data_IF_493264382780
#
_entry.id   IF_493264382780
#
_cell.length_a   1.000
_cell.length_b   1.000
_cell.length_c   1.000
_cell.angle_alpha   90.00
_cell.angle_beta   90.00
_cell.angle_gamma   90.00
#
_symmetry.space_group_name_H-M   'P 1'
#
loop_
_entity.id
_entity.type
_entity.pdbx_description
1 polymer ?
#
# COMPACT_ATOMS: atom_id res chain seq x y z
N UNK A 1 -56.86 -16.58 -2.92
CA UNK A 1 -56.42 -16.15 -1.88
C UNK A 1 -56.76 -17.39 -1.05
N UNK A 2 -55.37 -17.95 -0.96
CA UNK A 2 -56.27 -19.24 0.48
C UNK A 2 -54.04 -19.41 1.08
N UNK A 3 -54.10 -18.67 2.18
CA UNK A 3 -53.34 -19.04 3.53
C UNK A 3 -53.67 -20.35 3.35
N UNK A 4 -52.29 -21.15 3.43
CA UNK A 4 -52.26 -22.32 4.46
C UNK A 4 -50.86 -21.74 5.70
N UNK A 5 -51.15 -21.55 6.95
CA UNK A 5 -50.68 -21.48 7.53
C UNK A 5 -50.16 -22.67 8.29
N UNK A 6 -49.00 -22.90 8.69
CA UNK A 6 -47.89 -24.12 8.96
C UNK A 6 -48.41 -24.09 10.75
N UNK A 7 -49.06 -25.25 11.23
CA UNK A 7 -48.95 -25.35 12.81
C UNK A 7 -47.79 -26.33 12.76
N UNK A 8 -47.68 -25.52 14.46
CA UNK A 8 -46.09 -26.03 14.64
C UNK A 8 -45.90 -26.94 16.06
N UNK A 9 -44.90 -27.18 16.36
CA UNK A 9 -43.72 -27.71 17.72
C UNK A 9 -44.09 -29.52 18.03
N UNK A 10 -42.70 -29.46 18.17
CA UNK A 10 -42.58 -31.04 18.45
C UNK A 10 -41.22 -30.94 19.59
N UNK A 11 -40.70 -30.56 20.71
CA UNK A 11 -39.69 -29.99 21.39
C UNK A 11 -39.47 -31.44 22.17
N UNK A 12 -37.84 -31.74 21.57
CA UNK A 12 -36.82 -31.84 22.60
C UNK A 12 -36.75 -32.92 23.87
N UNK A 13 -36.62 -34.31 23.64
CA UNK A 13 -36.17 -34.81 24.76
C UNK A 13 -34.46 -35.77 24.47
N UNK A 14 -33.55 -35.49 25.35
CA UNK A 14 -32.21 -36.23 25.79
C UNK A 14 -31.29 -36.96 25.12
N UNK A 15 -30.08 -36.86 24.66
CA UNK A 15 -29.27 -37.57 25.27
C UNK A 15 -29.07 -38.59 25.99
N UNK A 16 -28.20 -39.55 25.61
CA UNK A 16 -27.04 -40.54 26.61
C UNK A 16 -25.93 -40.04 26.22
N UNK A 17 -25.12 -39.95 27.81
CA UNK A 17 -23.79 -39.73 27.79
C UNK A 17 -22.69 -41.11 27.41
N UNK A 18 -22.12 -40.63 26.88
CA UNK A 18 -20.59 -41.59 26.28
C UNK A 18 -19.65 -41.07 27.57
N UNK A 19 -19.09 -41.73 28.50
CA UNK A 19 -18.04 -42.42 29.23
C UNK A 19 -16.93 -42.12 28.76
N UNK A 20 -15.92 -40.90 29.09
CA UNK A 20 -14.39 -40.76 28.19
C UNK A 20 -13.46 -41.53 29.46
N UNK A 21 -13.39 -42.42 29.05
CA UNK A 21 -12.22 -43.22 30.09
C UNK A 21 -11.37 -42.58 30.18
N UNK A 22 -10.42 -41.97 30.64
CA UNK A 22 -9.25 -41.42 31.11
C UNK A 22 -7.55 -42.45 30.94
N UNK A 23 -7.21 -42.07 29.94
CA UNK A 23 -5.81 -42.50 29.91
C UNK A 23 -4.39 -42.16 30.45
N UNK A 24 -4.10 -43.20 31.52
CA UNK A 24 -2.98 -42.89 32.35
C UNK A 24 -1.92 -42.52 31.63
N UNK A 25 -1.44 -41.32 31.73
CA UNK A 25 -0.13 -40.95 31.78
C UNK A 25 0.99 -41.84 32.24
N UNK A 26 1.73 -42.70 31.50
CA UNK A 26 2.60 -43.67 31.85
C UNK A 26 4.39 -42.59 31.70
N UNK A 27 4.81 -42.30 32.73
CA UNK A 27 5.69 -41.75 32.89
C UNK A 27 7.14 -42.59 32.69
N UNK A 28 8.09 -42.14 31.76
CA UNK A 28 9.49 -43.24 31.30
C UNK A 28 10.20 -42.18 31.57
N UNK A 29 11.99 -42.32 32.34
CA UNK A 29 12.60 -41.93 33.11
C UNK A 29 13.50 -41.52 32.15
N UNK A 30 14.11 -40.81 32.09
CA UNK A 30 15.37 -39.76 31.68
C UNK A 30 16.67 -40.25 31.96
N UNK A 31 17.37 -40.62 31.78
CA UNK A 31 19.06 -40.24 32.29
C UNK A 31 20.10 -39.25 30.97
N UNK A 32 21.04 -39.17 31.01
CA UNK A 32 21.01 -37.79 30.71
C UNK A 32 22.27 -37.52 29.99
N UNK A 33 22.40 -36.14 29.50
CA UNK A 33 22.97 -35.24 27.98
C UNK A 33 24.90 -35.62 28.18
N UNK A 34 24.90 -35.83 26.64
CA UNK A 34 25.65 -34.73 26.08
C UNK A 34 26.06 -35.25 24.76
N UNK A 35 25.59 -33.50 23.93
CA UNK A 35 26.74 -33.18 23.34
C UNK A 35 26.11 -32.33 22.68
N UNK A 36 27.34 -30.82 22.45
CA UNK A 36 26.64 -29.14 22.73
C UNK A 36 27.00 -28.80 21.20
N UNK A 37 26.40 -29.34 20.29
CA UNK A 37 26.17 -29.07 18.79
C UNK A 37 25.20 -28.28 18.49
N UNK A 38 25.97 -27.17 18.68
CA UNK A 38 25.20 -25.24 18.26
C UNK A 38 25.12 -25.47 16.38
N UNK A 39 23.51 -25.91 16.82
CA UNK A 39 23.16 -26.55 15.30
C UNK A 39 22.91 -24.68 14.82
N UNK A 40 23.31 -24.14 13.87
CA UNK A 40 23.51 -23.14 13.50
C UNK A 40 22.15 -23.62 12.37
N UNK A 41 21.28 -22.89 12.75
CA UNK A 41 20.16 -23.10 12.24
C UNK A 41 20.77 -22.34 10.34
N UNK A 42 20.68 -23.45 9.21
CA UNK A 42 20.95 -23.11 8.07
C UNK A 42 19.39 -22.12 7.57
N UNK A 43 19.57 -20.98 8.19
CA UNK A 43 18.05 -20.21 7.54
C UNK A 43 17.81 -20.58 5.80
N UNK A 44 17.22 -21.61 5.64
CA UNK A 44 17.08 -21.34 4.53
C UNK A 44 16.46 -19.67 3.64
N UNK A 45 17.77 -19.60 2.92
CA UNK A 45 17.81 -18.14 2.03
C UNK A 45 16.42 -17.69 1.47
N UNK A 46 15.69 -17.28 2.12
CA UNK A 46 14.43 -16.94 1.86
C UNK A 46 13.98 -16.44 0.28
N UNK A 47 13.04 -16.88 -0.11
CA UNK A 47 13.32 -16.54 -2.04
C UNK A 47 12.17 -15.12 -1.66
N UNK A 48 13.41 -14.38 -1.92
CA UNK A 48 12.35 -12.97 -1.94
C UNK A 48 11.15 -12.69 -3.27
N UNK A 49 10.43 -11.81 -3.01
CA UNK A 49 9.38 -11.88 -3.88
C UNK A 49 10.08 -10.57 -4.84
N UNK A 50 9.95 -10.94 -5.97
CA UNK A 50 10.46 -10.40 -6.90
C UNK A 50 9.42 -10.91 -8.47
N UNK A 51 9.22 -9.71 -8.85
CA UNK A 51 8.19 -10.13 -10.36
C UNK A 51 8.90 -10.92 -11.38
N UNK A 52 8.27 -11.58 -12.02
CA UNK A 52 8.64 -12.32 -12.62
C UNK A 52 9.53 -12.02 -13.77
N UNK A 53 9.13 -10.97 -14.27
CA UNK A 53 9.30 -10.46 -15.67
C UNK A 53 10.68 -9.24 -15.48
N UNK A 54 10.89 -8.75 -14.57
CA UNK A 54 12.07 -8.45 -13.72
C UNK A 54 13.10 -9.02 -13.43
N UNK A 55 13.26 -9.98 -13.11
CA UNK A 55 14.43 -11.58 -13.18
C UNK A 55 14.98 -11.19 -14.00
N UNK A 56 16.16 -11.38 -13.85
CA UNK A 56 17.64 -11.57 -14.54
C UNK A 56 17.57 -12.86 -15.59
N UNK A 57 18.11 -13.03 -16.76
CA UNK A 57 18.21 -14.68 -17.42
C UNK A 57 18.55 -15.68 -16.34
N UNK A 58 19.65 -15.57 -15.51
CA UNK A 58 20.33 -16.60 -14.90
C UNK A 58 19.50 -17.06 -13.78
N UNK A 59 18.59 -15.80 -13.23
CA UNK A 59 17.65 -16.22 -11.84
C UNK A 59 16.09 -16.58 -12.76
N UNK A 60 15.86 -16.17 -13.70
CA UNK A 60 14.40 -16.45 -14.37
C UNK A 60 14.66 -18.31 -14.61
N UNK A 61 15.62 -18.26 -14.92
CA UNK A 61 15.87 -20.14 -15.16
C UNK A 61 16.21 -20.87 -13.74
N UNK A 62 16.74 -20.10 -12.80
CA UNK A 62 16.62 -21.09 -11.43
C UNK A 62 15.02 -20.86 -11.31
N UNK A 63 14.54 -19.70 -10.99
CA UNK A 63 13.31 -19.69 -10.40
C UNK A 63 12.09 -20.61 -11.33
N UNK A 64 12.45 -20.63 -12.27
CA UNK A 64 11.77 -21.62 -13.87
C UNK A 64 11.57 -23.37 -13.07
N UNK A 65 13.10 -23.52 -12.74
CA UNK A 65 12.89 -24.99 -12.17
C UNK A 65 12.16 -24.87 -11.06
N UNK A 66 12.14 -24.22 -9.59
CA UNK A 66 11.80 -23.58 -8.54
C UNK A 66 10.31 -23.96 -8.93
N UNK A 67 9.48 -23.13 -9.82
CA UNK A 67 8.53 -23.30 -10.32
C UNK A 67 7.38 -24.23 -10.25
N UNK A 68 8.44 -25.35 -11.42
CA UNK A 68 7.60 -26.12 -12.20
C UNK A 68 7.49 -27.66 -11.23
N UNK A 69 8.46 -27.32 -10.62
CA UNK A 69 8.76 -28.64 -9.38
C UNK A 69 7.67 -28.40 -8.37
N UNK A 70 7.74 -27.06 -7.97
CA UNK A 70 6.38 -26.74 -6.66
C UNK A 70 4.84 -26.94 -7.70
N UNK A 71 4.86 -26.69 -8.91
CA UNK A 71 3.13 -26.49 -9.80
C UNK A 71 3.27 -28.26 -9.59
N UNK A 72 4.28 -28.92 -9.86
CA UNK A 72 3.84 -30.71 -9.49
C UNK A 72 3.28 -30.85 -8.44
N UNK A 73 3.58 -30.17 -7.19
CA UNK A 73 3.82 -30.40 -5.91
C UNK A 73 2.23 -30.22 -5.56
N UNK A 74 1.99 -28.65 -5.95
CA UNK A 74 0.60 -28.14 -5.96
C UNK A 74 -0.11 -29.09 -6.50
N UNK A 75 -0.42 -29.39 -7.63
CA UNK A 75 -1.06 -30.44 -8.60
C UNK A 75 -1.60 -31.35 -7.89
N UNK A 76 -0.56 -32.57 -7.51
CA UNK A 76 -0.94 -33.51 -6.79
C UNK A 76 -1.52 -33.42 -5.30
N UNK A 77 -1.22 -32.06 -4.44
CA UNK A 77 -1.41 -31.90 -3.33
C UNK A 77 -2.44 -31.45 -3.06
N UNK A 78 -2.92 -31.00 -4.26
CA UNK A 78 -4.77 -30.19 -3.99
C UNK A 78 -5.69 -30.71 -5.50
N UNK A 79 -5.35 -31.86 -5.93
CA UNK A 79 -5.97 -32.64 -6.92
C UNK A 79 -6.54 -31.77 -7.86
N UNK A 80 -5.21 -30.81 -8.77
CA UNK A 80 -5.65 -30.24 -9.81
C UNK A 80 -5.66 -30.39 -11.29
N UNK A 81 -5.53 -31.68 -11.05
CA UNK A 81 -5.69 -32.99 -12.54
C UNK A 81 -7.68 -33.14 -12.52
N UNK A 82 -7.90 -33.21 -11.25
CA UNK A 82 -9.33 -33.25 -11.27
C UNK A 82 -10.38 -32.12 -12.38
N UNK A 83 -10.71 -32.18 -13.27
CA UNK A 83 -11.41 -31.25 -13.87
C UNK A 83 -10.46 -29.96 -14.91
N UNK A 84 -9.17 -30.73 -14.67
CA UNK A 84 -8.45 -29.49 -15.74
C UNK A 84 -8.34 -28.37 -14.49
N UNK A 85 -8.16 -28.54 -13.37
CA UNK A 85 -8.35 -26.59 -12.69
C UNK A 85 -7.26 -25.96 -12.96
N UNK A 86 -6.03 -26.64 -13.18
CA UNK A 86 -4.67 -25.98 -13.79
C UNK A 86 -5.05 -26.52 -15.49
N UNK A 87 -4.97 -25.61 -16.21
CA UNK A 87 -4.23 -26.11 -17.78
C UNK A 87 -3.27 -26.54 -18.10
N UNK A 88 -3.16 -28.04 -18.50
CA UNK A 88 -1.71 -27.93 -18.91
C UNK A 88 -0.76 -27.14 -19.62
N UNK A 89 -1.37 -25.96 -20.40
CA UNK A 89 -0.43 -25.41 -21.63
C UNK A 89 -0.42 -24.09 -20.49
N UNK A 90 -0.46 -24.34 -18.66
CA UNK A 90 -0.31 -22.90 -17.97
C UNK A 90 1.21 -22.52 -18.32
N UNK A 91 1.94 -23.05 -18.38
CA UNK A 91 3.22 -22.28 -18.47
C UNK A 91 3.71 -21.77 -20.22
N UNK A 92 2.44 -21.68 -21.15
CA UNK A 92 2.40 -20.84 -22.05
C UNK A 92 1.86 -19.28 -21.59
N UNK A 93 1.27 -19.53 -20.22
CA UNK A 93 0.59 -18.11 -20.25
C UNK A 93 1.60 -17.21 -19.53
N UNK A 94 1.90 -16.03 -19.27
CA UNK A 94 3.32 -15.62 -18.97
C UNK A 94 1.83 -14.93 -17.24
N UNK A 95 1.28 -14.29 -17.43
CA UNK A 95 -0.20 -13.70 -16.47
C UNK A 95 -0.39 -15.32 -15.18
N UNK A 96 -0.28 -16.05 -15.96
CA UNK A 96 -0.32 -16.96 -15.19
C UNK A 96 0.51 -17.67 -14.73
N UNK A 97 2.22 -17.39 -14.89
CA UNK A 97 3.22 -17.64 -14.52
C UNK A 97 3.93 -16.64 -13.36
N UNK A 98 2.84 -15.52 -13.59
CA UNK A 98 3.29 -14.62 -12.39
C UNK A 98 2.49 -14.58 -11.43
N UNK A 99 1.12 -15.36 -11.03
CA UNK A 99 0.14 -15.24 -10.10
C UNK A 99 0.82 -16.56 -9.81
N UNK A 100 1.17 -17.98 -10.23
CA UNK A 100 1.87 -18.92 -9.83
C UNK A 100 2.92 -18.90 -8.94
N UNK A 101 4.41 -17.87 -9.30
CA UNK A 101 5.39 -17.43 -9.06
C UNK A 101 4.93 -16.54 -7.41
N UNK A 102 3.97 -15.77 -7.40
CA UNK A 102 3.91 -14.95 -6.20
C UNK A 102 3.29 -15.64 -5.46
N UNK A 103 1.98 -16.48 -5.59
CA UNK A 103 1.70 -17.65 -4.66
C UNK A 103 2.75 -18.66 -4.24
N UNK A 104 3.73 -18.55 -5.19
CA UNK A 104 4.85 -20.16 -4.64
C UNK A 104 5.49 -19.51 -3.35
N UNK A 105 5.95 -17.80 -3.45
CA UNK A 105 7.09 -17.20 -2.71
C UNK A 105 6.22 -16.78 -1.59
N UNK A 106 4.64 -16.49 -1.62
CA UNK A 106 4.06 -16.26 -0.42
C UNK A 106 3.97 -16.79 0.60
N UNK A 107 3.66 -18.41 -0.43
CA UNK A 107 3.80 -19.90 0.82
C UNK A 107 5.43 -20.01 1.23
N UNK A 108 6.75 -19.58 0.59
CA UNK A 108 7.48 -19.86 1.12
C UNK A 108 7.67 -19.02 2.51
N UNK A 109 7.65 -17.67 2.57
CA UNK A 109 7.76 -16.94 3.15
C UNK A 109 6.65 -17.00 4.64
N UNK A 110 5.04 -17.70 4.29
CA UNK A 110 4.44 -18.03 5.83
C UNK A 110 5.06 -19.39 6.55
N UNK A 111 5.44 -20.22 5.67
CA UNK A 111 6.04 -21.42 6.14
C UNK A 111 7.72 -21.38 6.38
N UNK A 112 8.00 -20.68 5.91
CA UNK A 112 9.23 -20.72 6.77
C UNK A 112 9.53 -19.56 7.69
N UNK A 113 8.29 -18.69 7.80
CA UNK A 113 8.39 -17.64 9.28
C UNK A 113 9.35 -18.59 10.32
N UNK A 114 9.63 -17.64 11.32
CA UNK A 114 10.28 -18.15 12.82
C UNK A 114 9.46 -18.41 13.69
N UNK A 115 9.62 -18.92 14.30
CA UNK A 115 8.72 -20.04 15.01
C UNK A 115 8.06 -19.18 16.19
N UNK A 116 8.15 -18.29 16.21
CA UNK A 116 7.08 -17.33 17.38
C UNK A 116 6.96 -16.08 16.70
N UNK A 117 7.16 -16.32 15.19
CA UNK A 117 5.71 -15.64 14.25
C UNK A 117 4.56 -15.84 14.49
N UNK A 118 3.26 -15.46 14.24
CA UNK A 118 1.81 -15.91 14.23
C UNK A 118 1.30 -15.40 12.82
N UNK A 119 1.50 -16.59 12.25
CA UNK A 119 1.32 -16.87 10.59
C UNK A 119 0.27 -17.85 10.36
N UNK A 120 -0.65 -18.02 11.16
CA UNK A 120 -1.82 -19.09 10.92
C UNK A 120 -2.79 -18.49 10.37
N UNK A 121 -2.97 -17.17 10.25
CA UNK A 121 -3.94 -16.00 9.74
C UNK A 121 -3.67 -15.98 8.05
N UNK A 122 -2.45 -15.96 7.72
CA UNK A 122 -1.27 -15.76 6.30
C UNK A 122 -1.44 -17.09 6.07
N UNK A 123 -1.70 -18.15 6.07
CA UNK A 123 -1.81 -19.35 5.82
C UNK A 123 -3.21 -19.25 5.03
N UNK A 124 -4.08 -19.34 6.05
CA UNK A 124 -5.50 -19.13 5.68
C UNK A 124 -5.31 -18.50 4.55
N UNK A 125 -5.73 -16.95 4.65
CA UNK A 125 -5.71 -16.67 3.26
C UNK A 125 -4.63 -16.99 1.92
N UNK A 126 -3.68 -17.49 2.13
CA UNK A 126 -2.95 -18.26 1.10
C UNK A 126 -3.85 -19.53 0.94
N UNK A 127 -4.58 -20.40 1.11
CA UNK A 127 -5.83 -20.79 0.67
C UNK A 127 -6.94 -20.56 -0.36
N UNK A 128 -7.37 -19.29 0.58
CA UNK A 128 -8.18 -18.69 -0.51
C UNK A 128 -7.51 -17.92 -2.15
N UNK A 129 -6.41 -17.63 -1.64
CA UNK A 129 -5.51 -16.90 -3.13
C UNK A 129 -5.31 -18.23 -4.01
N UNK A 130 -5.23 -19.27 -3.27
CA UNK A 130 -5.21 -20.57 -4.38
C UNK A 130 -6.14 -20.56 -5.45
N UNK A 131 -7.33 -20.75 -4.65
CA UNK A 131 -8.56 -21.12 -4.80
C UNK A 131 -8.97 -19.90 -5.88
N UNK A 132 -8.75 -18.86 -5.95
CA UNK A 132 -8.97 -17.66 -6.55
C UNK A 132 -7.79 -17.65 -8.37
N UNK A 133 -7.01 -18.28 -7.72
CA UNK A 133 -6.15 -18.27 -9.17
C UNK A 133 -6.13 -19.79 -9.84
N UNK A 134 -6.55 -20.78 -9.23
CA UNK A 134 -6.87 -21.82 -9.94
C UNK A 134 -8.35 -21.42 -10.93
N UNK A 135 -9.52 -20.91 -10.15
CA UNK A 135 -10.59 -20.16 -10.70
C UNK A 135 -10.51 -19.63 -11.84
N UNK A 136 -9.22 -18.63 -11.69
CA UNK A 136 -8.48 -17.57 -13.00
C UNK A 136 -8.46 -18.55 -13.97
N UNK A 137 -7.37 -19.64 -13.38
CA UNK A 137 -6.87 -20.27 -14.58
C UNK A 137 -7.81 -21.30 -15.46
N UNK A 138 -9.11 -21.85 -14.73
CA UNK A 138 -10.34 -21.65 -15.58
C UNK A 138 -10.72 -21.08 -16.40
N UNK A 139 -11.00 -20.21 -15.93
CA UNK A 139 -11.93 -18.87 -16.38
C UNK A 139 -11.61 -17.94 -17.22
N UNK A 140 -10.35 -17.23 -17.22
CA UNK A 140 -9.44 -16.45 -18.15
C UNK A 140 -8.88 -17.21 -18.82
N UNK A 141 -8.04 -17.99 -18.24
CA UNK A 141 -6.59 -18.51 -19.08
C UNK A 141 -7.23 -19.85 -20.17
N UNK A 142 -8.01 -21.03 -19.61
CA UNK A 142 -8.38 -21.62 -19.82
C UNK A 142 -9.46 -22.00 -21.13
N UNK A 143 -10.34 -20.84 -21.22
CA UNK A 143 -11.00 -20.66 -22.01
C UNK A 143 -11.11 -20.80 -23.38
N UNK A 144 -9.97 -20.24 -23.56
CA UNK A 144 -9.71 -20.72 -25.31
C UNK A 144 -8.59 -21.78 -25.18
N UNK A 145 -8.13 -22.31 -24.61
CA UNK A 145 -7.10 -23.27 -24.82
C UNK A 145 -8.06 -24.19 -24.97
N UNK A 146 -8.79 -24.97 -24.35
CA UNK A 146 -10.08 -26.27 -24.26
C UNK A 146 -10.32 -26.70 -25.61
N UNK A 147 -10.11 -25.81 -26.85
CA UNK A 147 -10.69 -25.85 -28.49
C UNK A 147 -9.75 -25.52 -29.35
N UNK A 148 -8.26 -25.92 -28.44
CA UNK A 148 -6.92 -25.43 -29.41
C UNK A 148 -6.04 -24.09 -28.93
N UNK A 149 -5.35 -24.46 -28.49
CA UNK A 149 -4.05 -23.46 -27.98
C UNK A 149 -3.76 -22.09 -29.13
N UNK A 150 -4.88 -20.37 -29.06
CA UNK A 150 -4.44 -19.95 -29.89
C UNK A 150 -3.08 -18.77 -29.00
N UNK A 151 -2.39 -18.29 -29.95
CA UNK A 151 -1.06 -17.20 -29.63
C UNK A 151 -2.02 -16.03 -28.87
N UNK A 152 -1.84 -15.68 -28.08
CA UNK A 152 -2.35 -14.11 -27.17
C UNK A 152 -2.57 -13.56 -28.49
N UNK A 153 -3.84 -12.84 -28.52
CA UNK A 153 -4.08 -11.95 -29.13
C UNK A 153 -3.18 -10.46 -29.24
N UNK A 154 -3.10 -9.32 -30.22
CA UNK A 154 -1.90 -8.51 -30.41
C UNK A 154 -1.84 -8.00 -29.25
N UNK A 155 0.05 -8.38 -28.62
CA UNK A 155 0.65 -7.65 -27.84
C UNK A 155 0.57 -5.90 -27.67
N UNK A 156 -0.15 -5.17 -26.94
CA UNK A 156 -0.20 -4.26 -26.56
C UNK A 156 1.22 -3.08 -26.81
N UNK A 157 2.19 -3.45 -26.18
CA UNK A 157 3.73 -2.71 -26.74
C UNK A 157 3.77 -3.23 -28.27
N UNK A 158 3.26 -3.41 -28.78
CA UNK A 158 3.33 -4.42 -30.23
C UNK A 158 2.55 -3.54 -31.08
N UNK A 159 1.49 -2.82 -30.52
CA UNK A 159 0.55 -1.85 -31.48
C UNK A 159 0.49 -1.01 -30.82
N UNK A 160 0.85 0.25 -31.70
CA UNK A 160 1.10 1.22 -31.97
C UNK A 160 -0.31 2.08 -32.24
N UNK A 161 -1.21 1.73 -32.46
CA UNK A 161 -2.67 2.25 -32.80
C UNK A 161 -3.37 1.75 -31.72
N UNK A 162 -3.01 0.85 -30.69
CA UNK A 162 -3.71 0.88 -29.28
C UNK A 162 -3.31 1.72 -28.13
N UNK A 163 -1.49 1.90 -28.44
CA UNK A 163 -1.10 2.28 -27.57
C UNK A 163 -1.41 3.73 -27.71
N UNK A 164 -1.90 4.47 -29.25
CA UNK A 164 -2.23 5.99 -29.25
C UNK A 164 -3.95 5.74 -28.76
N UNK A 165 -4.64 5.00 -28.63
CA UNK A 165 -5.89 5.10 -28.48
C UNK A 165 -5.68 5.52 -27.21
N UNK A 166 -5.28 4.77 -26.26
CA UNK A 166 -5.33 4.80 -24.78
C UNK A 166 -4.24 5.91 -24.56
N UNK A 167 -3.21 6.22 -24.95
CA UNK A 167 -2.63 7.82 -24.33
C UNK A 167 -3.67 9.28 -25.22
N UNK A 168 -4.19 8.92 -25.64
CA UNK A 168 -5.11 9.63 -26.21
C UNK A 168 -6.59 9.69 -25.34
N UNK A 169 -6.78 8.82 -24.64
CA UNK A 169 -8.10 8.58 -23.62
C UNK A 169 -7.94 9.39 -22.58
N UNK A 170 -9.00 10.26 -22.68
CA UNK A 170 -9.68 11.07 -21.46
C UNK A 170 -9.35 10.24 -20.18
N UNK A 171 -8.47 10.92 -19.42
CA UNK A 171 -8.03 10.04 -18.36
C UNK A 171 -9.38 10.61 -17.55
N UNK A 172 -10.01 11.62 -17.55
CA UNK A 172 -11.09 11.60 -16.53
C UNK A 172 -12.70 11.26 -17.12
N UNK A 173 -12.25 10.56 -17.63
CA UNK A 173 -13.41 9.59 -18.43
C UNK A 173 -14.46 8.75 -17.06
N UNK A 174 -15.64 9.21 -17.15
CA UNK A 174 -16.60 8.63 -15.99
C UNK A 174 -16.50 9.40 -14.33
N UNK A 175 -15.74 10.46 -14.52
CA UNK A 175 -15.86 10.94 -13.19
C UNK A 175 -16.66 11.95 -13.05
N UNK A 176 -17.71 12.26 -12.33
CA UNK A 176 -18.70 13.64 -12.48
C UNK A 176 -18.07 14.68 -12.16
N UNK A 177 -18.66 15.72 -13.18
CA UNK A 177 -18.08 16.63 -13.24
C UNK A 177 -18.12 17.67 -12.34
N UNK A 178 -19.25 17.10 -10.97
CA UNK A 178 -18.99 17.73 -9.42
C UNK A 178 -17.65 17.31 -9.05
N UNK A 179 -16.84 16.66 -9.02
CA UNK A 179 -15.82 16.36 -8.86
C UNK A 179 -14.46 16.77 -9.87
N UNK A 180 -14.65 16.96 -10.79
CA UNK A 180 -13.59 17.61 -11.50
C UNK A 180 -13.47 19.32 -11.06
N UNK A 181 -14.50 19.56 -11.20
CA UNK A 181 -14.56 21.09 -10.58
C UNK A 181 -13.80 21.34 -9.42
N UNK A 182 -13.96 20.44 -8.53
CA UNK A 182 -13.17 21.00 -7.17
C UNK A 182 -11.45 20.42 -7.38
N UNK A 183 -10.90 20.36 -9.08
CA UNK A 183 -9.86 19.73 -9.23
C UNK A 183 -9.31 20.91 -10.19
N UNK A 184 -10.74 21.19 -11.02
CA UNK A 184 -10.21 21.95 -11.71
C UNK A 184 -9.35 23.79 -11.05
N UNK A 185 -10.06 24.12 -10.10
CA UNK A 185 -10.00 25.62 -9.18
C UNK A 185 -8.08 25.28 -8.93
N UNK A 186 -7.46 24.19 -8.79
CA UNK A 186 -5.60 23.43 -8.12
C UNK A 186 -5.01 23.90 -9.25
N UNK A 187 -5.53 24.21 -10.36
CA UNK A 187 -4.00 24.11 -11.76
C UNK A 187 -3.28 25.36 -12.63
N UNK A 188 -4.75 26.56 -12.22
CA UNK A 188 -3.99 27.67 -13.16
C UNK A 188 -3.33 28.63 -12.32
N UNK A 189 -2.14 28.63 -13.10
CA UNK A 189 -1.09 30.08 -12.88
C UNK A 189 -2.23 31.23 -12.70
N UNK A 190 -2.19 31.63 -11.62
CA UNK A 190 -3.40 33.00 -11.79
C UNK A 190 -4.89 32.23 -10.99
N UNK A 191 -5.01 31.29 -10.88
CA UNK A 191 -6.12 31.18 -9.65
C UNK A 191 -5.99 31.82 -8.31
N UNK A 192 -6.92 32.37 -8.22
CA UNK A 192 -6.83 32.87 -6.64
C UNK A 192 -6.00 32.29 -5.07
N UNK A 193 -5.99 31.36 -5.76
CA UNK A 193 -5.03 29.92 -5.16
C UNK A 193 -3.55 29.74 -5.20
N UNK A 194 -3.38 30.28 -6.17
CA UNK A 194 -1.66 30.48 -6.37
C UNK A 194 -1.22 31.16 -7.18
N UNK A 195 0.18 31.82 -6.26
CA UNK A 195 0.98 32.87 -7.08
C UNK A 195 2.09 32.29 -7.32
N UNK A 196 2.78 33.42 -8.73
CA UNK A 196 4.26 32.48 -9.11
C UNK A 196 5.65 33.36 -7.78
N UNK A 197 6.40 32.73 -7.88
CA UNK A 197 7.24 32.94 -7.56
C UNK A 197 7.45 34.58 -7.42
N UNK A 198 7.61 35.01 -8.65
CA UNK A 198 7.67 36.61 -9.29
C UNK A 198 6.76 37.50 -8.65
N UNK A 199 5.67 37.05 -8.71
CA UNK A 199 4.56 37.93 -7.99
C UNK A 199 4.46 37.96 -6.11
N UNK A 200 4.96 37.02 -6.15
CA UNK A 200 5.24 37.13 -3.80
C UNK A 200 6.67 37.58 -3.81
N UNK A 201 7.97 37.52 -4.51
CA UNK A 201 8.86 38.21 -4.36
C UNK A 201 8.49 40.11 -4.75
N UNK A 202 7.96 40.19 -5.42
CA UNK A 202 7.02 41.33 -5.81
C UNK A 202 6.28 42.03 -4.86
N UNK A 203 5.24 41.20 -4.45
CA UNK A 203 4.59 41.72 -3.23
C UNK A 203 5.31 41.72 -2.06
N UNK A 204 6.54 41.35 -1.70
CA UNK A 204 7.61 41.44 -0.54
C UNK A 204 8.45 42.43 -0.19
N UNK A 205 8.89 43.16 -1.87
CA UNK A 205 9.49 43.94 -1.92
C UNK A 205 8.72 44.99 -1.85
N UNK A 206 6.91 45.25 -2.06
CA UNK A 206 6.64 46.20 -1.49
C UNK A 206 5.88 46.54 -0.16
N UNK A 207 6.36 45.28 0.34
CA UNK A 207 5.96 45.07 1.86
C UNK A 207 4.40 44.94 2.02
N UNK A 208 4.04 44.62 1.35
CA UNK A 208 2.48 43.45 1.26
C UNK A 208 2.66 42.65 1.45
N UNK A 209 3.54 41.49 1.60
CA UNK A 209 3.83 39.94 1.82
C UNK A 209 4.70 40.37 3.38
N UNK A 210 4.21 39.24 4.02
CA UNK A 210 5.11 39.32 5.30
C UNK A 210 5.22 37.77 5.92
N UNK A 211 6.63 37.18 5.89
CA UNK A 211 6.89 36.19 6.03
C UNK A 211 6.64 35.83 7.69
N UNK A 212 6.13 34.39 8.47
CA UNK A 212 6.05 34.39 9.44
C UNK A 212 6.90 34.58 10.40
N UNK A 213 8.27 34.68 9.72
CA UNK A 213 9.50 35.29 10.75
C UNK A 213 10.83 35.11 9.31
N UNK A 214 11.70 35.77 9.39
CA UNK A 214 13.00 35.62 9.21
C UNK A 214 14.19 34.51 8.88
N UNK A 215 13.54 33.14 10.16
CA UNK A 215 13.87 32.21 9.68
C UNK A 215 13.05 30.82 9.24
N UNK A 216 12.17 31.39 8.88
CA UNK A 216 10.77 30.52 7.81
C UNK A 216 10.24 31.24 6.70
N UNK A 217 11.00 31.20 5.93
CA UNK A 217 10.34 32.37 4.55
C UNK A 217 9.82 31.43 3.80
N UNK A 218 9.50 30.07 4.42
CA UNK A 218 8.17 29.07 3.44
C UNK A 218 7.06 29.30 3.50
N UNK A 219 6.37 30.07 4.92
CA UNK A 219 5.27 30.73 5.22
C UNK A 219 5.08 32.15 4.79
N UNK A 220 4.30 32.75 4.29
CA UNK A 220 3.92 34.65 3.84
C UNK A 220 2.44 34.57 4.18
N UNK A 221 2.38 35.99 4.92
CA UNK A 221 1.01 36.23 5.31
C UNK A 221 0.86 37.74 3.61
N UNK A 222 -0.13 37.26 3.10
CA UNK A 222 -0.39 38.11 1.64
C UNK A 222 -1.66 38.05 1.66
N UNK A 223 -2.45 39.73 1.32
CA UNK A 223 -3.62 39.99 1.05
C UNK A 223 -4.72 39.73 1.87
N UNK A 224 -4.55 39.35 3.62
CA UNK A 224 -4.66 38.36 4.85
C UNK A 224 -5.37 36.80 4.44
N UNK A 225 -4.46 36.27 3.52
CA UNK A 225 -4.15 34.85 3.68
C UNK A 225 -2.69 34.45 4.03
N UNK A 226 -2.85 33.50 4.29
CA UNK A 226 -1.44 32.33 4.65
C UNK A 226 -1.20 32.04 2.99
N UNK A 227 0.44 31.93 2.76
CA UNK A 227 0.75 31.31 1.49
C UNK A 227 1.69 30.39 1.98
N UNK A 228 2.18 29.15 1.27
CA UNK A 228 3.16 28.44 0.81
C UNK A 228 3.95 27.98 0.29
N UNK A 229 5.28 27.89 0.02
CA UNK A 229 5.97 27.75 -0.82
C UNK A 229 5.84 26.39 -1.76
N UNK A 230 5.74 25.73 -2.79
CA UNK A 230 5.88 24.81 -3.42
C UNK A 230 7.24 24.36 -3.78
N UNK A 231 7.44 22.45 -3.72
CA UNK A 231 8.99 22.44 -4.41
C UNK A 231 9.15 22.86 -5.67
N UNK A 232 8.24 23.48 -6.52
CA UNK A 232 8.30 23.81 -7.45
C UNK A 232 9.04 25.32 -7.76
N UNK A 233 8.79 26.42 -6.06
CA UNK A 233 9.35 27.70 -6.18
C UNK A 233 7.62 28.52 -6.50
N UNK A 234 6.44 28.23 -7.22
CA UNK A 234 5.43 28.36 -6.72
C UNK A 234 4.54 29.06 -5.25
N UNK A 235 3.98 29.69 -4.91
CA UNK A 235 3.32 30.13 -3.72
C UNK A 235 2.14 29.27 -3.53
N UNK A 236 1.22 28.45 -3.05
CA UNK A 236 -0.17 27.87 -3.06
C UNK A 236 -0.51 28.96 -1.30
N UNK A 237 -2.19 28.52 -2.09
CA UNK A 237 -3.10 29.82 -0.85
C UNK A 237 -3.28 28.20 0.45
N UNK A 238 -2.55 28.58 1.72
CA UNK A 238 -3.26 27.67 2.73
C UNK A 238 -4.52 27.19 2.94
N UNK A 239 -5.21 26.35 2.47
CA UNK A 239 -6.72 26.02 2.94
C UNK A 239 -7.03 25.17 3.84
N UNK A 240 -6.44 24.26 4.75
CA UNK A 240 -6.23 23.71 5.76
C UNK A 240 -6.51 24.79 7.02
N UNK A 241 -7.85 24.25 7.60
CA UNK A 241 -8.02 24.94 9.08
C UNK A 241 -7.25 24.83 10.28
N UNK A 242 -6.86 23.62 10.64
CA UNK A 242 -5.69 23.24 11.44
C UNK A 242 -4.55 23.98 11.44
N UNK A 243 -4.15 24.03 10.14
CA UNK A 243 -2.44 24.92 9.49
C UNK A 243 -2.88 26.15 9.54
N UNK A 244 -3.96 26.61 9.27
CA UNK A 244 -3.96 27.97 9.30
C UNK A 244 -3.90 28.69 11.11
N UNK A 245 -5.21 28.09 11.87
CA UNK A 245 -5.02 28.55 13.37
C UNK A 245 -3.41 28.37 13.90
N UNK A 246 -2.60 26.94 13.26
CA UNK A 246 -1.32 27.31 13.82
C UNK A 246 -0.53 28.36 13.54
N UNK A 247 -0.71 28.49 12.05
CA UNK A 247 0.08 29.38 11.57
C UNK A 247 0.20 30.90 12.54
N UNK A 248 -1.68 31.46 12.38
CA UNK A 248 -2.15 32.30 13.29
C UNK A 248 -1.22 32.38 14.98
N UNK A 249 -1.41 31.21 15.38
CA UNK A 249 -0.65 31.25 17.16
C UNK A 249 1.16 31.60 16.96
N UNK A 250 1.68 31.33 15.40
CA UNK A 250 2.78 30.96 15.31
C UNK A 250 3.15 32.57 15.04
N UNK A 251 2.71 32.82 14.29
CA UNK A 251 2.81 34.56 14.19
C UNK A 251 2.58 35.09 15.21
N UNK A 252 1.28 35.18 16.35
CA UNK A 252 1.12 35.84 17.10
C UNK A 252 2.82 35.87 18.13
N UNK A 253 2.86 34.59 18.38
CA UNK A 253 4.21 34.33 19.45
C UNK A 253 5.06 34.67 18.91
N UNK A 254 5.37 34.93 17.66
CA UNK A 254 7.28 35.78 17.23
C UNK A 254 6.82 37.23 17.34
N UNK A 255 5.86 37.69 17.02
CA UNK A 255 5.38 39.02 16.86
C UNK A 255 5.96 39.33 18.80
N UNK A 256 5.04 38.84 19.45
CA UNK A 256 5.35 39.28 20.94
C UNK A 256 6.72 39.06 21.40
N UNK A 257 7.57 37.99 20.88
CA UNK A 257 8.73 37.84 21.13
C UNK A 257 9.52 38.99 20.34
N UNK A 258 9.56 39.53 19.13
CA UNK A 258 10.22 40.39 18.79
C UNK A 258 9.92 41.78 19.47
N UNK A 259 8.44 41.68 19.62
CA UNK A 259 8.05 43.35 20.77
C UNK A 259 8.95 43.16 22.26
N UNK A 260 9.19 41.82 22.72
CA UNK A 260 9.52 41.66 23.90
C UNK A 260 11.37 41.88 23.49
N UNK A 261 11.71 41.72 22.40
CA UNK A 261 13.08 42.21 22.13
C UNK A 261 13.59 43.38 21.73
N UNK A 262 12.41 43.86 20.80
CA UNK A 262 12.34 45.64 20.65
C UNK A 262 12.65 46.35 22.14
N UNK A 263 11.87 45.93 23.00
CA UNK A 263 11.66 46.77 23.77
C UNK A 263 12.98 46.32 25.18
N UNK A 264 13.68 45.35 25.01
CA UNK A 264 14.55 44.96 26.01
C UNK A 264 15.74 45.89 25.30
N UNK A 265 16.28 46.21 24.01
CA UNK A 265 16.92 46.63 23.45
C UNK A 265 17.02 48.11 23.54
N UNK A 266 15.58 48.67 24.01
CA UNK A 266 15.53 50.33 24.14
C UNK A 266 15.53 50.43 25.35
N UNK A 267 15.63 49.60 26.46
CA UNK A 267 15.70 49.78 27.95
C UNK A 267 17.04 49.72 27.96
N UNK A 268 18.30 48.73 27.46
CA UNK A 268 19.41 48.88 27.16
C UNK A 268 19.64 50.07 27.06
N UNK A 269 19.28 50.61 25.72
CA UNK A 269 20.48 51.91 25.14
C UNK A 269 19.78 52.77 25.50
N UNK A 270 18.37 52.72 26.43
CA UNK A 270 17.85 54.20 27.03
C UNK A 270 19.00 54.74 28.11
N UNK A 271 19.45 53.34 28.89
CA UNK A 271 19.49 53.49 30.73
C UNK A 271 21.41 53.52 30.76
N UNK A 272 21.89 53.58 29.21
CA UNK A 272 23.46 54.01 29.14
C UNK A 272 23.32 55.53 28.82
N UNK A 273 22.33 56.32 28.31
CA UNK A 273 22.32 57.53 27.90
C UNK A 273 21.74 58.73 29.29
N UNK A 274 21.64 57.86 30.34
CA UNK A 274 21.08 58.68 31.69
C UNK A 274 22.10 58.84 32.87
N UNK A 275 22.94 58.05 32.12
CA UNK A 275 24.33 57.43 33.79
C UNK A 275 25.96 58.72 33.14
N UNK A 276 25.29 59.95 32.13
CA UNK A 276 26.73 60.80 32.23
C UNK A 276 26.22 61.83 31.84
N UNK A 277 25.40 62.77 33.41
CA UNK A 277 25.02 64.53 33.86
C UNK A 277 25.61 64.26 35.23
#
# INVERSE_FOLDING_TARGET
>A
MTEHAITPIGRVKHRPHARIRPLRQRRADSPPAADTGSTIAVANPRTQLVEWHTMTGPERVAAWAALCDWVIWLHDRYELAVESRLPQCWAEHPGLIEELWALKVWREEIYGAAPDQQVGQAARYWHAELRAVVANATGVYATACRTGHRRAEVRAAESPELQKRWTEADAWAGIPSRLLAAHADTAEAGSPDRLTAAQMDDARTRGLATPISPGIPEYVKFADAWWAVEIGGDWLRVANEDLLERLEEAAARMAAADDAARRYREATTGSKSRTNR
#
